data_IF_826885481127
#
_entry.id   IF_826885481127
#
_cell.length_a   1.000
_cell.length_b   1.000
_cell.length_c   1.000
_cell.angle_alpha   90.00
_cell.angle_beta   90.00
_cell.angle_gamma   90.00
#
_symmetry.space_group_name_H-M   'P 1'
#
loop_
_entity.id
_entity.type
_entity.pdbx_description
1 polymer ?
#
# COMPACT_ATOMS: atom_id res chain seq x y z
N UNK A 1 -39.49 8.59 -4.51
CA UNK A 1 -38.56 8.29 -5.87
C UNK A 1 -37.07 8.17 -5.19
N UNK A 2 -36.76 9.22 -4.18
CA UNK A 2 -35.53 9.12 -3.25
C UNK A 2 -35.36 7.88 -2.17
N UNK A 3 -36.46 7.78 -1.57
CA UNK A 3 -36.45 6.63 -0.68
C UNK A 3 -36.14 5.41 -1.16
N UNK A 4 -36.72 4.85 -2.58
CA UNK A 4 -36.13 3.42 -3.15
C UNK A 4 -34.94 3.60 -3.59
N UNK A 5 -34.40 4.80 -4.39
CA UNK A 5 -32.85 5.08 -4.90
C UNK A 5 -32.37 4.74 -3.32
N UNK A 6 -32.24 5.66 -2.25
CA UNK A 6 -31.74 5.08 -0.70
C UNK A 6 -31.39 3.76 -0.41
N UNK A 7 -32.78 3.02 -0.78
CA UNK A 7 -33.26 1.55 -0.26
C UNK A 7 -32.42 0.67 -0.88
N UNK A 8 -32.35 0.88 -2.35
CA UNK A 8 -31.52 0.24 -3.11
C UNK A 8 -30.18 0.48 -2.60
N UNK A 9 -30.03 1.58 -2.83
CA UNK A 9 -28.36 1.86 -2.53
C UNK A 9 -27.75 0.90 -1.39
N UNK A 10 -28.37 0.95 -0.15
CA UNK A 10 -28.04 0.60 1.04
C UNK A 10 -28.20 -1.06 0.44
N UNK A 11 -28.73 -1.68 0.12
CA UNK A 11 -28.98 -3.17 -0.15
C UNK A 11 -27.67 -3.08 -0.89
N UNK A 12 -27.33 -2.94 -2.13
CA UNK A 12 -26.15 -2.64 -2.95
C UNK A 12 -25.08 -2.46 -1.80
N UNK A 13 -24.95 -1.76 -1.46
CA UNK A 13 -23.39 -1.43 -0.45
C UNK A 13 -23.59 -2.32 0.86
N UNK A 14 -24.68 -3.39 1.27
CA UNK A 14 -24.83 -4.20 2.44
C UNK A 14 -23.79 -5.62 1.42
N UNK A 15 -24.05 -6.13 0.13
CA UNK A 15 -23.55 -6.81 -0.50
C UNK A 15 -22.46 -7.00 -1.24
N UNK A 16 -21.88 -5.13 -1.30
CA UNK A 16 -21.20 -5.03 -2.21
C UNK A 16 -19.72 -5.32 -0.79
N UNK A 17 -19.70 -4.50 0.83
CA UNK A 17 -18.91 -4.45 1.61
C UNK A 17 -18.15 -6.06 1.47
N UNK A 18 -18.73 -7.09 1.77
CA UNK A 18 -17.78 -8.19 2.15
C UNK A 18 -17.24 -8.74 0.94
N UNK A 19 -17.87 -7.99 -0.38
CA UNK A 19 -16.51 -8.67 -1.70
C UNK A 19 -15.72 -7.68 -1.89
N UNK A 20 -15.65 -6.40 -1.24
CA UNK A 20 -14.71 -5.35 -1.16
C UNK A 20 -13.44 -6.04 -0.10
N UNK A 21 -14.05 -6.27 0.92
CA UNK A 21 -12.96 -6.53 2.16
C UNK A 21 -12.44 -8.14 1.78
N UNK A 22 -13.28 -9.42 0.73
CA UNK A 22 -12.95 -10.29 0.27
C UNK A 22 -11.27 -9.77 -0.65
N UNK A 23 -11.56 -9.33 -1.60
CA UNK A 23 -10.48 -8.15 -2.42
C UNK A 23 -9.47 -7.80 -1.52
N UNK A 24 -9.69 -7.07 -0.02
CA UNK A 24 -8.79 -6.63 0.64
C UNK A 24 -7.97 -7.71 0.71
N UNK A 25 -7.98 -8.68 1.34
CA UNK A 25 -7.53 -9.78 2.01
C UNK A 25 -6.55 -10.23 0.80
N UNK A 26 -7.43 -10.30 -0.14
CA UNK A 26 -6.38 -10.86 -1.23
C UNK A 26 -5.09 -10.16 -1.78
N UNK A 27 -5.61 -8.72 -1.71
CA UNK A 27 -4.19 -7.58 -2.08
C UNK A 27 -3.14 -7.62 -0.78
N UNK A 28 -3.80 -8.31 0.75
CA UNK A 28 -2.85 -8.23 1.69
C UNK A 28 -1.58 -9.89 1.15
N UNK A 29 -2.51 -10.84 0.75
CA UNK A 29 -2.12 -12.46 0.61
C UNK A 29 -1.00 -12.16 -0.51
N UNK A 30 -1.17 -11.57 -1.61
CA UNK A 30 -0.71 -10.95 -2.95
C UNK A 30 1.05 -9.79 -2.31
N UNK A 31 0.42 -8.85 -1.69
CA UNK A 31 1.48 -7.89 -1.21
C UNK A 31 2.46 -8.64 0.50
N UNK A 32 2.01 -9.61 0.38
CA UNK A 32 2.97 -10.21 1.36
C UNK A 32 4.13 -10.99 1.14
N UNK A 33 3.39 -11.62 -0.32
CA UNK A 33 4.87 -12.29 -1.23
C UNK A 33 5.81 -11.51 -1.76
N UNK A 34 5.33 -10.22 -2.37
CA UNK A 34 6.39 -9.24 -2.93
C UNK A 34 7.17 -8.76 -2.19
N UNK A 35 7.82 -9.00 -0.87
CA UNK A 35 9.11 -8.63 -0.24
C UNK A 35 10.34 -9.63 -0.68
N UNK A 36 9.29 -11.20 -0.73
CA UNK A 36 10.33 -11.92 -0.92
C UNK A 36 10.70 -12.14 -2.40
N UNK A 37 9.97 -11.86 -3.11
CA UNK A 37 10.60 -12.01 -4.78
C UNK A 37 11.43 -10.29 -5.05
N UNK A 38 11.17 -8.91 -4.25
CA UNK A 38 11.53 -8.01 -4.52
C UNK A 38 13.23 -7.95 -4.42
N UNK A 39 13.68 -8.75 -3.01
CA UNK A 39 14.28 -8.76 -2.48
C UNK A 39 15.56 -9.39 -3.48
N UNK A 40 15.23 -10.74 -3.84
CA UNK A 40 15.81 -11.06 -4.75
C UNK A 40 16.38 -10.27 -5.95
N UNK A 41 15.15 -9.62 -6.26
CA UNK A 41 15.77 -9.19 -7.76
C UNK A 41 16.37 -7.32 -7.34
N UNK A 42 16.56 -6.75 -5.83
CA UNK A 42 16.92 -5.49 -5.74
C UNK A 42 17.89 -5.72 -4.93
N UNK A 43 18.41 -7.02 -4.64
CA UNK A 43 19.93 -6.90 -3.59
C UNK A 43 21.11 -5.95 -3.67
N UNK A 44 21.96 -5.33 -3.29
CA UNK A 44 23.30 -5.11 -3.94
C UNK A 44 23.97 -5.87 -5.14
N UNK A 45 23.98 -7.31 -4.92
CA UNK A 45 24.06 -8.04 -5.99
C UNK A 45 22.91 -8.21 -6.44
N UNK A 46 21.82 -7.89 -6.90
CA UNK A 46 20.70 -8.07 -7.97
C UNK A 46 20.74 -7.86 -8.93
N UNK A 47 19.55 -8.44 -9.79
CA UNK A 47 19.95 -8.06 -10.99
C UNK A 47 19.12 -6.45 -11.61
N UNK A 48 18.44 -5.90 -10.56
CA UNK A 48 18.21 -4.53 -11.02
C UNK A 48 18.33 -3.32 -10.13
N UNK A 49 18.80 -2.36 -10.28
CA UNK A 49 18.34 -1.31 -9.31
C UNK A 49 16.91 -0.88 -8.88
N UNK A 50 17.10 -0.15 -7.36
CA UNK A 50 15.88 -0.36 -7.20
C UNK A 50 15.01 0.69 -7.46
N UNK A 51 15.74 1.71 -7.97
CA UNK A 51 14.72 3.23 -8.74
C UNK A 51 14.65 2.28 -10.29
N UNK A 52 14.92 1.87 -11.43
CA UNK A 52 14.93 1.21 -11.90
C UNK A 52 13.94 0.17 -12.01
N UNK A 53 14.27 -0.34 -11.30
CA UNK A 53 12.97 -1.57 -10.93
C UNK A 53 11.62 -1.06 -10.79
N UNK A 54 11.90 -0.19 -9.69
CA UNK A 54 10.46 0.79 -9.50
C UNK A 54 10.18 1.43 -10.68
N UNK A 55 10.84 2.07 -11.91
CA UNK A 55 9.96 2.78 -12.50
C UNK A 55 9.82 1.48 -13.96
N UNK A 56 9.98 0.71 -13.90
CA UNK A 56 9.77 -0.69 -14.60
C UNK A 56 8.44 -1.75 -14.05
N UNK A 57 8.54 -1.54 -12.70
CA UNK A 57 7.05 -1.77 -12.02
C UNK A 57 5.83 -0.72 -12.37
N UNK A 58 6.18 0.85 -12.47
CA UNK A 58 5.43 1.27 -12.58
C UNK A 58 4.90 1.75 -14.68
N UNK A 59 5.77 1.53 -15.24
CA UNK A 59 5.56 1.57 -16.70
C UNK A 59 4.76 0.18 -17.27
N UNK A 60 5.19 -1.04 -16.93
CA UNK A 60 4.11 -1.80 -17.15
C UNK A 60 2.66 -1.69 -16.52
N UNK A 61 2.59 -1.51 -15.54
CA UNK A 61 1.56 -0.97 -15.24
C UNK A 61 0.59 -0.17 -15.70
N UNK A 62 1.21 0.84 -15.71
CA UNK A 62 0.51 1.83 -16.06
C UNK A 62 0.13 1.57 -17.48
N UNK A 63 1.18 0.90 -18.43
CA UNK A 63 0.21 0.42 -20.00
C UNK A 63 -1.02 -0.64 -19.58
N UNK A 64 -0.55 -1.70 -18.61
CA UNK A 64 -1.57 -2.34 -18.65
C UNK A 64 -2.99 -1.71 -18.28
N UNK A 65 -2.68 -0.88 -17.64
CA UNK A 65 -4.07 -0.03 -16.96
C UNK A 65 -4.72 0.71 -18.28
N UNK A 66 -3.58 1.38 -18.91
CA UNK A 66 -4.07 1.84 -20.05
C UNK A 66 -4.81 0.94 -20.96
N UNK A 67 -4.67 -0.08 -21.04
CA UNK A 67 -5.49 -1.31 -22.30
C UNK A 67 -6.29 -1.44 -21.56
N UNK A 68 -6.74 -2.13 -19.99
CA UNK A 68 -7.73 -2.80 -19.12
C UNK A 68 -9.17 -1.14 -19.33
N UNK A 69 -8.03 0.27 -19.03
CA UNK A 69 -9.48 1.51 -19.20
C UNK A 69 -8.92 2.01 -20.50
N UNK A 70 -9.00 1.51 -21.31
CA UNK A 70 -8.64 2.10 -23.25
C UNK A 70 -10.52 2.73 -23.33
N UNK A 71 -11.77 1.96 -23.15
CA UNK A 71 -12.46 2.75 -23.47
C UNK A 71 -13.64 3.76 -22.40
N UNK A 72 -12.21 3.65 -21.10
CA UNK A 72 -13.13 5.18 -20.26
C UNK A 72 -12.14 5.64 -20.23
N UNK A 73 -10.84 6.09 -21.41
CA UNK A 73 -10.06 7.08 -21.92
C UNK A 73 -10.91 8.40 -21.88
N UNK A 74 -11.49 8.62 -22.97
CA UNK A 74 -12.71 9.53 -23.43
C UNK A 74 -13.12 10.09 -21.65
N UNK A 75 -13.55 10.05 -20.91
CA UNK A 75 -13.66 10.07 -19.76
C UNK A 75 -12.96 10.84 -18.57
N UNK A 76 -11.92 10.94 -19.15
CA UNK A 76 -10.08 11.46 -18.45
C UNK A 76 -10.42 13.40 -18.76
N UNK A 77 -10.75 14.05 -17.52
CA UNK A 77 -10.51 15.08 -17.57
C UNK A 77 -9.64 16.15 -16.68
N UNK A 78 -9.34 17.40 -16.60
CA UNK A 78 -8.15 17.81 -15.78
C UNK A 78 -8.46 17.82 -14.37
N UNK A 79 -8.93 17.46 -13.73
CA UNK A 79 -9.50 17.16 -12.42
C UNK A 79 -8.98 16.01 -11.86
N UNK A 80 -8.65 14.28 -12.92
CA UNK A 80 -7.87 13.79 -12.55
C UNK A 80 -6.29 13.85 -13.01
N UNK A 81 -5.97 14.57 -13.03
CA UNK A 81 -5.02 15.04 -13.38
C UNK A 81 -4.59 15.57 -11.81
N UNK A 82 -4.77 16.54 -11.76
CA UNK A 82 -5.14 17.18 -10.54
C UNK A 82 -4.81 16.74 -9.07
N UNK A 83 -5.69 15.61 -8.92
CA UNK A 83 -5.65 14.90 -7.72
C UNK A 83 -4.62 13.59 -7.95
N UNK A 84 -4.39 12.72 -8.93
CA UNK A 84 -3.84 11.52 -9.12
C UNK A 84 -2.42 11.99 -8.99
N UNK A 85 -2.01 13.05 -9.88
CA UNK A 85 -0.45 13.23 -9.77
C UNK A 85 0.06 13.71 -8.37
N UNK A 86 -0.32 14.57 -7.76
CA UNK A 86 0.42 14.72 -6.38
C UNK A 86 0.64 13.18 -5.52
N UNK A 87 -0.92 12.55 -5.49
CA UNK A 87 -0.89 11.37 -4.88
C UNK A 87 -0.08 10.29 -5.69
N UNK A 88 0.02 10.08 -6.98
CA UNK A 88 0.93 9.33 -7.35
C UNK A 88 2.20 9.69 -7.19
N UNK A 89 2.85 10.58 -6.99
CA UNK A 89 4.14 11.46 -6.69
C UNK A 89 4.77 10.94 -5.23
N UNK A 90 3.35 10.96 -4.25
CA UNK A 90 3.43 10.70 -2.94
C UNK A 90 3.65 8.71 -3.16
N UNK A 91 3.03 8.05 -3.62
CA UNK A 91 3.45 6.65 -4.32
C UNK A 91 4.90 6.19 -4.68
N UNK A 92 5.12 7.19 -5.31
CA UNK A 92 6.43 6.57 -6.41
C UNK A 92 7.22 7.17 -5.07
N UNK A 93 7.75 7.75 -4.58
CA UNK A 93 8.53 8.47 -3.41
C UNK A 93 8.36 6.92 -2.46
N UNK A 94 7.37 7.08 -1.76
CA UNK A 94 7.00 5.98 -1.03
C UNK A 94 7.69 4.61 -1.42
N UNK A 95 7.08 3.99 -2.56
CA UNK A 95 8.07 2.74 -3.30
C UNK A 95 9.04 2.96 -3.54
N UNK A 96 10.21 3.82 -4.00
CA UNK A 96 11.40 4.09 -4.17
C UNK A 96 12.05 4.36 -2.92
N UNK A 97 11.81 4.87 -1.95
CA UNK A 97 12.31 4.88 -0.53
C UNK A 97 12.17 3.46 0.16
N UNK A 98 10.61 2.72 -0.18
CA UNK A 98 10.69 1.15 0.02
C UNK A 98 11.71 -0.07 -0.12
N UNK A 99 11.90 0.15 -1.97
CA UNK A 99 12.86 -0.36 -2.07
C UNK A 99 14.22 -0.13 -1.84
N UNK A 100 14.50 1.12 -2.18
CA UNK A 100 16.11 1.57 -1.54
C UNK A 100 16.37 0.71 0.01
N UNK A 101 15.21 1.19 1.00
CA UNK A 101 15.42 0.65 2.45
C UNK A 101 15.94 -0.97 2.24
N UNK A 102 15.13 -1.34 1.78
CA UNK A 102 15.03 -2.88 1.56
C UNK A 102 16.53 -3.60 1.23
N UNK A 103 17.28 -2.90 0.91
CA UNK A 103 18.60 -3.08 0.08
C UNK A 103 19.50 -3.34 1.92
N UNK A 104 19.30 -2.47 2.46
CA UNK A 104 19.77 -2.36 3.63
C UNK A 104 19.55 -2.57 5.57
N UNK A 105 17.88 -3.45 4.65
CA UNK A 105 17.30 -3.82 6.11
C UNK A 105 16.63 -5.45 5.69
N UNK A 106 15.91 -5.75 6.83
CA UNK A 106 15.67 -7.42 6.50
C UNK A 106 13.72 -7.57 5.71
N UNK A 107 13.30 -8.38 5.27
CA UNK A 107 12.14 -8.19 4.48
C UNK A 107 11.23 -8.06 5.49
N UNK A 108 11.09 -8.63 6.80
CA UNK A 108 9.95 -8.46 7.82
C UNK A 108 10.64 -7.20 8.38
N UNK A 109 11.67 -6.45 8.68
CA UNK A 109 11.70 -4.60 8.99
C UNK A 109 10.98 -4.24 8.14
N UNK A 110 11.40 -4.32 6.58
CA UNK A 110 10.70 -3.71 5.81
C UNK A 110 9.63 -3.36 5.88
N UNK A 111 8.33 -4.79 5.85
CA UNK A 111 7.15 -4.76 6.00
C UNK A 111 6.66 -4.17 6.77
N UNK A 112 7.02 -4.51 8.21
CA UNK A 112 6.56 -3.59 9.78
C UNK A 112 6.95 -1.94 9.18
N UNK A 113 7.99 -1.51 8.62
CA UNK A 113 8.09 0.28 9.14
C UNK A 113 6.89 0.90 8.41
N UNK A 114 6.30 0.07 6.84
CA UNK A 114 5.47 0.31 6.00
C UNK A 114 4.16 0.62 7.02
N UNK A 115 3.85 -0.04 7.99
CA UNK A 115 2.96 -0.24 8.95
C UNK A 115 2.49 1.41 9.71
N UNK A 116 3.44 2.29 9.62
CA UNK A 116 3.25 3.13 10.11
C UNK A 116 2.34 4.04 9.34
N UNK A 117 1.98 3.81 7.86
CA UNK A 117 0.68 4.36 7.60
C UNK A 117 -0.74 4.56 8.05
N UNK A 118 -0.73 3.56 9.17
CA UNK A 118 -1.95 2.86 10.30
C UNK A 118 -1.81 3.70 11.01
N UNK A 119 -0.80 4.96 11.60
CA UNK A 119 -1.67 5.78 12.29
C UNK A 119 -1.72 7.22 11.62
N UNK A 120 -0.78 7.34 10.58
CA UNK A 120 -1.21 8.70 9.35
C UNK A 120 -2.34 8.52 9.03
N UNK A 121 -3.31 7.45 8.50
CA UNK A 121 -4.18 7.99 7.97
C UNK A 121 -5.44 8.43 8.77
N UNK A 122 -5.68 7.83 10.25
CA UNK A 122 -6.72 8.90 10.36
C UNK A 122 -6.63 10.10 11.00
N UNK A 123 -5.22 10.66 11.17
CA UNK A 123 -4.94 11.95 11.48
C UNK A 123 -4.90 12.71 10.56
N UNK A 124 -4.61 12.33 8.69
CA UNK A 124 -4.95 13.07 8.02
C UNK A 124 -6.48 13.04 7.39
N UNK A 125 -7.22 12.21 7.53
CA UNK A 125 -8.58 12.23 7.30
C UNK A 125 -9.20 12.78 8.02
N UNK A 126 -8.88 13.43 9.16
CA UNK A 126 -9.49 14.26 10.23
C UNK A 126 -9.79 15.78 9.59
N UNK A 127 -7.78 15.48 9.08
CA UNK A 127 -7.55 17.16 8.28
C UNK A 127 -8.11 17.22 6.86
N UNK A 128 -8.36 16.28 6.18
CA UNK A 128 -8.88 16.33 5.01
C UNK A 128 -10.57 16.42 5.02
N UNK A 129 -11.15 15.70 5.53
CA UNK A 129 -12.47 15.38 5.94
C UNK A 129 -13.16 15.95 7.14
N UNK A 130 -12.51 16.16 8.09
CA UNK A 130 -13.00 16.87 10.03
C UNK A 130 -13.69 16.02 10.70
N UNK A 131 -13.49 14.90 10.18
CA UNK A 131 -14.20 13.43 10.57
C UNK A 131 -13.29 12.78 11.42
N UNK A 132 -13.35 13.42 13.04
CA UNK A 132 -12.62 12.69 14.26
C UNK A 132 -12.47 11.02 14.06
N UNK A 133 -11.49 10.37 14.28
CA UNK A 133 -11.65 9.38 14.25
C UNK A 133 -11.93 8.60 15.47
N UNK A 134 -12.77 7.52 15.39
CA UNK A 134 -13.34 7.01 16.56
C UNK A 134 -12.45 5.93 17.54
N UNK A 135 -12.78 6.01 18.69
CA UNK A 135 -11.84 5.84 19.70
C UNK A 135 -11.76 3.86 19.48
N UNK A 136 -12.15 3.08 18.98
CA UNK A 136 -12.34 1.71 18.29
C UNK A 136 -11.11 2.04 16.77
N UNK A 137 -11.32 3.01 16.04
CA UNK A 137 -10.03 2.97 15.09
C UNK A 137 -8.81 3.30 15.58
N UNK A 138 -8.83 4.11 16.72
CA UNK A 138 -7.33 4.35 17.33
C UNK A 138 -6.88 3.10 18.36
N UNK A 139 -7.67 2.55 18.90
CA UNK A 139 -7.11 1.37 19.61
C UNK A 139 -6.98 0.25 18.76
N UNK A 140 -7.56 0.42 17.14
CA UNK A 140 -6.62 -0.79 16.20
C UNK A 140 -5.89 -0.39 15.54
N UNK A 141 -5.48 1.06 15.78
CA UNK A 141 -3.93 1.28 14.89
C UNK A 141 -3.05 0.72 16.24
N UNK A 142 -3.28 1.32 17.32
CA UNK A 142 -2.32 1.00 18.38
C UNK A 142 -1.55 -0.09 18.58
N UNK A 143 -2.52 -1.20 18.56
CA UNK A 143 -2.83 -2.64 18.14
C UNK A 143 -1.86 -2.63 16.81
N UNK A 144 -2.26 -2.45 15.45
CA UNK A 144 -1.84 -3.01 14.66
C UNK A 144 0.04 -2.53 15.09
N UNK A 145 0.38 -1.31 15.48
CA UNK A 145 1.84 -0.73 16.13
C UNK A 145 2.32 -1.81 17.08
N UNK A 146 1.85 -2.55 17.63
CA UNK A 146 2.04 -2.95 18.66
C UNK A 146 2.46 -4.52 18.14
N UNK A 147 1.66 -4.99 17.35
CA UNK A 147 1.84 -6.20 17.09
C UNK A 147 2.57 -6.25 16.09
N UNK A 148 2.99 -5.55 15.21
CA UNK A 148 4.09 -5.00 14.03
C UNK A 148 5.25 -5.34 14.38
N UNK A 149 5.42 -4.21 15.59
CA UNK A 149 6.82 -4.47 16.63
C UNK A 149 6.92 -5.50 17.30
N UNK A 150 6.11 -6.04 18.34
CA UNK A 150 6.34 -7.95 18.51
C UNK A 150 6.67 -8.65 17.38
N UNK A 151 6.15 -8.78 16.66
CA UNK A 151 6.53 -8.94 15.30
C UNK A 151 8.07 -9.06 14.97
N UNK A 152 8.48 -7.94 14.87
CA UNK A 152 9.95 -7.67 14.67
C UNK A 152 11.17 -8.11 15.63
N UNK A 153 10.19 -8.05 16.98
CA UNK A 153 11.50 -8.14 18.63
C UNK A 153 11.77 -9.38 17.46
N UNK A 154 13.43 -8.82 17.59
CA UNK A 154 14.45 -10.37 17.43
C UNK A 154 15.12 -10.00 18.61
N UNK A 155 15.85 -11.07 18.59
CA UNK A 155 16.90 -11.05 20.08
C UNK A 155 18.23 -10.25 19.80
N UNK A 156 18.42 -9.86 18.79
CA UNK A 156 19.52 -8.81 18.28
C UNK A 156 18.90 -6.98 18.39
N UNK A 157 17.72 -7.45 19.05
CA UNK A 157 16.94 -5.73 19.05
C UNK A 157 16.68 -4.77 17.78
N UNK A 158 16.14 -3.94 17.87
CA UNK A 158 15.73 -3.20 16.44
C UNK A 158 16.92 -2.41 16.62
N UNK A 159 17.90 -2.73 14.88
CA UNK A 159 18.34 -1.56 14.46
C UNK A 159 17.90 -0.26 13.85
N UNK A 160 18.68 0.28 13.55
CA UNK A 160 17.91 1.86 13.36
C UNK A 160 18.85 2.28 12.45
N UNK A 161 19.24 1.91 11.41
CA UNK A 161 20.32 2.31 10.24
C UNK A 161 19.45 3.08 9.19
N UNK A 162 19.90 3.54 8.25
CA UNK A 162 19.31 3.98 7.02
C UNK A 162 18.62 3.13 6.24
N UNK A 163 18.69 2.04 5.79
CA UNK A 163 17.23 1.10 5.85
C UNK A 163 15.90 1.19 6.54
N UNK A 164 15.81 1.44 7.64
CA UNK A 164 14.49 1.46 8.19
C UNK A 164 14.28 3.35 9.04
N UNK A 165 15.20 3.84 8.83
CA UNK A 165 14.74 5.53 8.15
C UNK A 165 13.85 5.46 6.88
N UNK A 166 14.44 5.33 5.94
CA UNK A 166 13.95 5.08 4.67
C UNK A 166 12.17 4.04 4.44
N UNK A 167 12.57 3.01 4.76
CA UNK A 167 11.31 2.53 4.85
C UNK A 167 10.52 2.97 5.90
N UNK A 168 10.70 3.80 7.20
CA UNK A 168 9.68 4.55 7.67
C UNK A 168 9.19 5.61 7.24
N UNK A 169 9.88 6.57 6.60
CA UNK A 169 9.45 7.60 5.74
C UNK A 169 8.77 6.90 4.66
N UNK A 170 8.97 6.13 3.94
CA UNK A 170 8.56 5.38 2.92
C UNK A 170 6.86 4.97 3.47
N UNK A 171 6.76 4.70 4.37
CA UNK A 171 5.35 4.26 5.09
C UNK A 171 4.38 5.77 5.98
N UNK A 172 4.90 7.15 6.41
CA UNK A 172 4.27 7.85 5.95
C UNK A 172 4.08 8.37 4.94
N UNK A 173 4.58 8.06 3.83
CA UNK A 173 4.09 8.55 2.39
C UNK A 173 3.60 7.74 1.12
N UNK A 174 2.63 6.62 1.79
CA UNK A 174 1.79 5.61 1.71
C UNK A 174 0.67 5.99 2.64
N UNK A 175 0.95 6.47 3.98
CA UNK A 175 -0.09 7.08 4.66
C UNK A 175 -0.83 8.23 4.00
N UNK A 176 0.23 9.28 3.96
CA UNK A 176 -0.64 10.00 2.76
C UNK A 176 -1.27 9.81 1.47
N UNK A 177 -0.25 8.81 0.78
CA UNK A 177 -1.20 8.45 -0.53
C UNK A 177 -2.54 7.91 -0.27
N UNK A 178 -3.02 6.81 0.69
CA UNK A 178 -4.25 6.11 1.26
C UNK A 178 -5.01 7.24 1.79
N UNK A 179 -4.94 8.14 2.61
CA UNK A 179 -5.79 9.07 3.23
C UNK A 179 -6.46 9.63 1.61
N UNK A 180 -5.59 10.34 1.09
CA UNK A 180 -5.79 11.26 -0.41
C UNK A 180 -6.81 10.09 -1.13
N UNK A 181 -6.19 9.33 -1.70
CA UNK A 181 -6.70 8.26 -2.46
C UNK A 181 -7.94 7.93 -1.52
N UNK A 182 -8.23 7.74 -0.73
CA UNK A 182 -9.26 6.97 -0.23
C UNK A 182 -10.60 8.52 0.15
N UNK A 183 -10.36 9.57 -0.26
CA UNK A 183 -11.01 10.76 -0.34
C UNK A 183 -11.36 10.82 -1.99
N UNK A 184 -10.71 11.23 -2.75
CA UNK A 184 -10.62 11.54 -4.16
C UNK A 184 -10.94 10.35 -5.12
N UNK A 185 -10.70 9.19 -4.98
CA UNK A 185 -11.06 7.75 -5.51
C UNK A 185 -13.10 7.34 -5.84
N UNK A 186 -13.02 7.99 -4.64
CA UNK A 186 -15.00 7.81 -4.18
C UNK A 186 -15.23 8.68 -5.47
N UNK A 187 -14.76 10.02 -6.20
CA UNK A 187 -15.34 10.70 -7.01
C UNK A 187 -14.85 10.36 -8.01
N UNK A 188 -14.33 9.71 -8.77
CA UNK A 188 -13.55 9.30 -10.08
C UNK A 188 -13.47 7.86 -9.90
N UNK A 189 -12.87 7.30 -11.09
CA UNK A 189 -12.92 5.99 -11.84
C UNK A 189 -11.56 5.43 -11.31
N UNK A 190 -11.78 4.57 -10.61
CA UNK A 190 -10.70 3.75 -9.78
C UNK A 190 -9.44 3.42 -10.97
N UNK A 191 -9.52 2.61 -11.55
CA UNK A 191 -8.54 2.41 -13.03
C UNK A 191 -7.73 3.72 -13.46
N UNK A 192 -8.54 4.85 -14.14
CA UNK A 192 -7.86 5.92 -14.69
C UNK A 192 -7.44 6.83 -13.52
N UNK A 193 -7.39 6.77 -12.12
CA UNK A 193 -7.06 7.52 -10.96
C UNK A 193 -5.47 6.76 -11.03
N UNK A 194 -5.59 5.12 -10.37
CA UNK A 194 -4.44 4.27 -10.38
C UNK A 194 -3.59 4.43 -11.86
N UNK A 195 -3.99 4.25 -13.13
CA UNK A 195 -3.33 4.73 -13.92
C UNK A 195 -2.69 5.47 -14.57
N UNK A 196 -2.98 6.94 -13.79
CA UNK A 196 -2.29 7.65 -13.97
C UNK A 196 -0.85 8.07 -12.60
N UNK A 197 -1.16 7.46 -11.44
CA UNK A 197 -0.54 6.92 -10.75
C UNK A 197 0.76 6.08 -10.98
N UNK A 198 0.21 5.39 -11.90
CA UNK A 198 1.11 4.44 -11.71
C UNK A 198 2.32 4.96 -13.42
N UNK A 199 1.76 5.93 -14.29
CA UNK A 199 2.47 6.93 -14.95
C UNK A 199 3.38 7.74 -14.18
N UNK A 200 2.94 8.34 -13.41
CA UNK A 200 3.81 9.56 -12.40
C UNK A 200 4.93 8.43 -11.53
N UNK A 201 4.61 7.26 -10.99
CA UNK A 201 5.53 6.39 -11.16
C UNK A 201 7.03 5.90 -11.97
N UNK A 202 6.75 5.71 -12.77
CA UNK A 202 7.62 5.45 -13.55
C UNK A 202 8.22 6.50 -14.40
N UNK A 203 7.83 7.82 -14.49
CA UNK A 203 8.04 8.85 -14.89
C UNK A 203 9.34 9.60 -13.99
N UNK A 204 8.71 9.52 -12.39
CA UNK A 204 9.44 9.81 -11.77
C UNK A 204 10.78 9.04 -10.87
N UNK A 205 10.32 7.94 -10.71
CA UNK A 205 11.31 6.94 -10.41
C UNK A 205 12.66 6.83 -11.71
N UNK A 206 12.10 7.01 -12.69
CA UNK A 206 13.18 7.28 -14.08
C UNK A 206 13.84 8.53 -13.89
N UNK A 207 13.29 9.66 -13.67
CA UNK A 207 14.24 11.06 -13.63
C UNK A 207 14.69 10.36 -12.05
N UNK A 208 14.61 9.89 -11.12
CA UNK A 208 15.21 10.02 -9.76
C UNK A 208 16.63 8.70 -9.93
N UNK A 209 16.44 7.67 -10.97
CA UNK A 209 17.38 6.99 -11.24
C UNK A 209 18.25 7.48 -11.75
N UNK A 210 18.15 7.86 -13.08
CA UNK A 210 19.10 9.60 -13.87
C UNK A 210 19.81 10.06 -13.06
N UNK A 211 19.25 10.64 -11.82
CA UNK A 211 19.69 11.72 -10.57
C UNK A 211 20.86 10.67 -10.34
N UNK A 212 20.16 9.83 -9.32
CA UNK A 212 21.38 9.36 -8.86
C UNK A 212 21.88 8.50 -9.12
N UNK A 213 22.80 8.35 -10.56
CA UNK A 213 23.27 7.66 -10.78
C UNK A 213 24.64 8.58 -11.30
N UNK A 214 24.66 10.18 -11.14
CA UNK A 214 25.47 11.29 -11.87
C UNK A 214 25.61 11.76 -9.96
N UNK A 215 25.39 11.58 -8.86
CA UNK A 215 25.34 11.89 -7.13
C UNK A 215 26.48 10.69 -7.00
N UNK A 216 27.52 10.72 -6.65
CA UNK A 216 28.74 10.36 -6.00
C UNK A 216 29.09 9.91 -4.96
N UNK A 217 28.78 8.88 -3.92
CA UNK A 217 29.88 9.20 -2.23
C UNK A 217 30.62 8.03 -2.26
N UNK A 218 32.03 8.70 -1.88
CA UNK A 218 33.28 8.07 -1.72
C UNK A 218 33.51 7.86 -3.54
N UNK A 219 33.37 8.57 -4.21
CA UNK A 219 33.46 8.01 -5.66
C UNK A 219 32.86 7.00 -6.18
N UNK A 220 31.99 6.12 -6.07
CA UNK A 220 30.90 5.29 -6.64
C UNK A 220 29.43 6.38 -6.09
N UNK A 221 28.69 5.90 -7.74
CA UNK A 221 27.13 6.42 -7.90
C UNK A 221 26.21 6.26 -6.41
N UNK A 222 25.22 6.84 -5.73
CA UNK A 222 24.51 6.31 -4.81
C UNK A 222 23.78 5.40 -5.02
N UNK A 223 23.15 5.26 -6.50
CA UNK A 223 22.78 3.72 -6.98
C UNK A 223 23.53 3.87 -8.80
N UNK A 224 23.77 2.67 -8.68
CA UNK A 224 24.10 2.17 -10.06
C UNK A 224 22.99 1.98 -11.19
N UNK A 225 22.96 2.63 -11.94
CA UNK A 225 21.45 2.17 -13.00
C UNK A 225 22.43 0.73 -13.71
N UNK A 226 21.87 -0.04 -13.03
CA UNK A 226 21.70 -1.39 -13.63
C UNK A 226 20.65 -2.27 -14.07
N UNK A 227 19.75 -3.13 -14.98
CA UNK A 227 18.79 -3.89 -15.49
C UNK A 227 19.33 -4.63 -16.17
N UNK A 228 18.86 -5.77 -15.69
CA UNK A 228 18.79 -7.25 -16.45
C UNK A 228 18.00 -7.92 -17.46
N UNK A 229 18.23 -8.24 -18.54
CA UNK A 229 17.71 -8.42 -19.89
C UNK A 229 17.42 -10.02 -19.80
N UNK A 230 17.52 -10.92 -18.52
CA UNK A 230 17.60 -11.86 -18.77
C UNK A 230 16.06 -12.74 -18.93
N UNK A 231 15.76 -13.44 -18.93
CA UNK A 231 14.58 -13.91 -19.77
C UNK A 231 13.60 -14.10 -17.97
N UNK A 232 13.85 -15.10 -17.34
CA UNK A 232 13.48 -15.27 -16.33
C UNK A 232 13.71 -14.13 -15.58
N UNK A 233 14.57 -12.88 -15.12
CA UNK A 233 14.24 -11.72 -14.47
C UNK A 233 13.35 -10.88 -15.05
N UNK A 234 12.75 -10.73 -16.25
CA UNK A 234 11.67 -9.99 -17.24
C UNK A 234 10.47 -10.53 -16.82
N UNK A 235 10.26 -11.97 -16.65
CA UNK A 235 9.37 -12.11 -16.75
C UNK A 235 8.61 -12.68 -15.08
N UNK A 236 9.81 -12.50 -14.09
CA UNK A 236 9.64 -12.04 -12.71
C UNK A 236 8.66 -10.65 -12.21
N UNK A 237 9.52 -9.89 -13.07
CA UNK A 237 9.38 -8.09 -13.18
C UNK A 237 7.49 -8.01 -13.42
N UNK A 238 7.65 -8.86 -15.14
CA UNK A 238 6.28 -8.53 -15.77
C UNK A 238 4.92 -9.62 -14.34
N UNK A 239 5.57 -10.46 -13.70
CA UNK A 239 4.47 -10.88 -12.97
C UNK A 239 4.26 -9.84 -11.91
N UNK A 240 5.24 -9.53 -10.98
CA UNK A 240 5.15 -8.52 -10.33
C UNK A 240 4.47 -7.35 -10.35
N UNK A 241 4.75 -7.03 -11.59
CA UNK A 241 4.22 -5.47 -12.32
C UNK A 241 2.23 -5.76 -12.27
N UNK A 242 2.13 -6.98 -13.27
CA UNK A 242 0.76 -6.97 -13.16
C UNK A 242 0.02 -7.62 -12.16
N UNK A 243 0.60 -8.20 -11.08
CA UNK A 243 -0.13 -8.96 -10.29
C UNK A 243 0.07 -8.30 -9.00
N UNK A 244 1.07 -7.32 -8.52
CA UNK A 244 1.01 -6.56 -7.58
C UNK A 244 0.39 -4.60 -8.06
N UNK A 245 1.63 -4.04 -8.88
CA UNK A 245 1.64 -2.74 -9.13
C UNK A 245 -0.29 -2.60 -9.62
N UNK A 246 -0.54 -3.41 -10.63
CA UNK A 246 -1.53 -3.34 -11.65
C UNK A 246 -2.87 -4.05 -11.00
N UNK A 247 -3.34 -5.06 -10.83
CA UNK A 247 -4.32 -5.79 -10.11
C UNK A 247 -4.56 -5.26 -8.70
N UNK A 248 -3.76 -5.36 -7.62
CA UNK A 248 -4.01 -4.96 -6.31
C UNK A 248 -3.65 -3.55 -5.94
N UNK A 249 -3.09 -2.85 -6.80
CA UNK A 249 -3.35 -1.66 -6.55
C UNK A 249 -4.87 -1.19 -7.60
N UNK A 250 -5.53 -1.79 -8.49
CA UNK A 250 -6.66 -1.36 -8.47
C UNK A 250 -7.63 -2.30 -7.77
N UNK A 251 -7.37 -2.88 -7.02
CA UNK A 251 -8.65 -3.62 -6.19
C UNK A 251 -8.85 -2.97 -4.71
N UNK A 252 -7.57 -2.39 -4.19
CA UNK A 252 -7.33 -1.27 -3.30
C UNK A 252 -7.95 -0.23 -3.37
N UNK A 253 -7.76 0.65 -4.67
CA UNK A 253 -8.46 1.67 -4.88
C UNK A 253 -9.57 1.74 -4.57
N UNK A 254 -10.43 0.69 -5.66
CA UNK A 254 -11.63 0.58 -5.69
C UNK A 254 -12.56 -0.18 -4.95
N UNK A 255 -11.47 -1.00 -3.63
CA UNK A 255 -12.58 -1.35 -2.86
C UNK A 255 -12.75 0.12 -1.62
N UNK A 256 -11.65 1.56 -1.67
CA UNK A 256 -12.07 2.34 -0.76
C UNK A 256 -13.15 3.26 -1.17
N UNK A 257 -13.84 2.64 -1.80
CA UNK A 257 -15.24 3.43 -2.22
C UNK A 257 -16.37 3.14 -1.16
N UNK A 258 -16.01 1.60 -0.76
CA UNK A 258 -17.33 0.97 -0.11
C UNK A 258 -16.24 0.57 1.56
N UNK A 259 -15.15 0.85 1.62
CA UNK A 259 -14.43 0.10 3.02
C UNK A 259 -13.71 1.87 3.65
N UNK A 260 -13.63 2.43 4.86
CA UNK A 260 -13.68 2.85 5.10
C UNK A 260 -11.58 3.53 4.65
N UNK A 261 -10.80 4.18 4.48
CA UNK A 261 -9.42 4.38 4.48
C UNK A 261 -8.42 4.02 5.67
N UNK A 262 -9.21 4.07 6.65
CA UNK A 262 -8.38 3.71 7.98
C UNK A 262 -8.61 2.15 8.08
N UNK A 263 -9.66 1.53 7.83
CA UNK A 263 -9.82 0.35 7.84
C UNK A 263 -8.55 -0.15 7.14
N UNK A 264 -8.75 0.19 5.79
CA UNK A 264 -7.89 -0.34 4.38
C UNK A 264 -6.05 -0.21 5.68
N UNK A 265 -5.87 0.87 6.04
CA UNK A 265 -4.69 1.24 6.41
C UNK A 265 -4.68 0.73 7.48
N UNK A 266 -5.13 -0.59 8.70
CA UNK A 266 -5.49 -1.08 9.65
C UNK A 266 -5.08 -2.46 9.15
N UNK A 267 -5.78 -3.15 7.96
CA UNK A 267 -5.69 -4.26 7.22
C UNK A 267 -4.58 -4.32 6.15
N UNK A 268 -4.07 -3.73 5.71
CA UNK A 268 -2.84 -3.86 5.39
C UNK A 268 -1.53 -4.36 6.02
N UNK A 269 -1.27 -3.66 6.88
CA UNK A 269 -0.34 -4.37 7.68
C UNK A 269 -0.35 -5.72 7.99
N UNK A 270 -1.15 -6.63 8.00
CA UNK A 270 -1.30 -8.35 8.01
C UNK A 270 -0.68 -8.74 6.50
N UNK A 271 -0.12 -8.03 5.55
CA UNK A 271 1.00 -8.61 4.58
C UNK A 271 2.47 -8.91 5.42
N UNK A 272 2.52 -8.11 6.82
CA UNK A 272 3.72 -8.18 7.10
C UNK A 272 3.96 -10.24 7.51
N UNK A 273 2.60 -10.35 8.14
CA UNK A 273 2.52 -11.67 8.68
C UNK A 273 2.28 -12.47 7.67
N UNK A 274 2.13 -12.47 6.31
CA UNK A 274 1.79 -13.25 5.55
C UNK A 274 3.07 -13.33 4.78
N UNK A 275 4.43 -12.35 4.53
CA UNK A 275 5.35 -12.24 4.10
C UNK A 275 6.06 -13.19 5.48
N UNK A 276 6.03 -13.01 7.13
CA UNK A 276 7.08 -13.39 8.00
C UNK A 276 6.70 -15.31 7.84
N UNK A 277 5.24 -15.56 7.69
CA UNK A 277 4.70 -17.16 7.60
C UNK A 277 5.55 -17.72 5.96
N UNK A 278 5.52 -16.91 4.97
CA UNK A 278 5.97 -17.70 3.92
C UNK A 278 7.81 -17.37 4.00
N UNK A 279 8.33 -16.52 4.83
CA UNK A 279 9.62 -16.53 5.20
C UNK A 279 10.11 -18.16 6.07
N UNK A 280 8.94 -18.17 6.82
CA UNK A 280 9.07 -19.67 7.49
C UNK A 280 9.48 -20.08 6.46
N UNK A 281 8.22 -20.78 5.43
CA UNK A 281 7.91 -21.88 4.90
C UNK A 281 9.22 -22.32 4.25
N UNK A 282 10.01 -21.06 3.52
CA UNK A 282 10.76 -21.44 2.35
C UNK A 282 12.07 -21.20 3.64
N UNK A 283 12.55 -21.66 4.50
CA UNK A 283 13.52 -21.79 5.06
C UNK A 283 14.14 -20.43 5.61
N UNK A 284 13.84 -19.54 5.36
CA UNK A 284 14.63 -18.35 5.32
C UNK A 284 14.12 -17.46 7.31
N UNK A 285 13.48 -18.06 7.33
CA UNK A 285 12.68 -18.12 8.71
C UNK A 285 12.74 -18.53 9.59
N UNK A 286 12.71 -18.77 11.13
CA UNK A 286 11.72 -20.04 12.27
C UNK A 286 10.70 -19.34 13.14
N UNK A 287 9.81 -20.04 13.31
CA UNK A 287 8.64 -19.97 13.93
C UNK A 287 9.09 -19.77 15.30
N UNK A 288 8.86 -18.34 15.77
CA UNK A 288 9.36 -17.90 16.88
C UNK A 288 7.87 -16.82 17.83
N UNK A 289 8.12 -17.33 19.26
CA UNK A 289 7.18 -16.54 20.11
C UNK A 289 6.52 -15.22 19.87
N UNK A 290 7.63 -14.19 19.18
CA UNK A 290 7.39 -13.23 18.54
C UNK A 290 6.31 -13.16 17.15
N UNK A 291 6.91 -13.99 16.44
CA UNK A 291 5.88 -13.92 15.15
C UNK A 291 4.81 -14.52 15.44
N UNK A 292 4.25 -15.70 16.33
CA UNK A 292 2.88 -16.22 16.81
C UNK A 292 1.98 -14.65 17.43
N UNK A 293 2.75 -14.05 18.38
CA UNK A 293 2.19 -13.34 19.14
C UNK A 293 1.98 -12.23 18.16
N UNK A 294 2.84 -11.36 17.75
CA UNK A 294 2.79 -10.13 16.90
C UNK A 294 1.66 -10.47 15.78
N UNK A 295 1.51 -11.46 15.42
CA UNK A 295 0.75 -11.89 13.93
C UNK A 295 -0.80 -12.11 14.26
N UNK A 296 -0.77 -12.76 15.93
CA UNK A 296 -2.31 -12.47 16.61
C UNK A 296 -2.58 -11.53 17.24
N UNK A 297 -2.15 -10.49 17.22
CA UNK A 297 -2.02 -9.10 17.75
C UNK A 297 -2.73 -8.45 16.43
N UNK A 298 -1.89 -8.47 15.44
CA UNK A 298 -2.13 -7.88 14.45
C UNK A 298 -3.39 -8.03 13.46
N UNK A 299 -3.80 -9.28 14.01
CA UNK A 299 -4.81 -10.01 13.36
C UNK A 299 -6.01 -9.50 14.26
N UNK A 300 -6.07 -9.47 15.34
CA UNK A 300 -7.02 -8.86 16.33
C UNK A 300 -6.77 -7.09 15.94
N UNK A 301 -6.16 -6.53 15.63
CA UNK A 301 -6.08 -4.86 15.40
C UNK A 301 -7.30 -4.76 13.81
N UNK A 302 -7.10 -5.92 13.13
CA UNK A 302 -7.57 -6.15 12.03
C UNK A 302 -9.38 -5.84 12.00
N UNK A 303 -9.84 -7.03 12.70
CA UNK A 303 -11.16 -7.25 13.06
C UNK A 303 -11.33 -6.39 13.79
N UNK A 304 -10.64 -6.03 14.99
CA UNK A 304 -11.41 -4.65 15.54
C UNK A 304 -10.96 -3.64 14.63
N UNK A 305 -10.56 -3.17 13.88
CA UNK A 305 -11.12 -1.89 12.63
C UNK A 305 -12.15 -2.39 11.74
N UNK A 306 -12.40 -3.46 10.88
CA UNK A 306 -13.39 -3.99 10.56
C UNK A 306 -14.42 -4.16 11.10
N UNK A 307 -14.77 -4.05 12.34
CA UNK A 307 -16.07 -4.29 13.04
C UNK A 307 -16.12 -2.60 13.40
N UNK A 308 -15.17 -1.75 13.62
CA UNK A 308 -15.32 -0.28 13.56
C UNK A 308 -15.46 0.27 12.38
N UNK A 309 -15.51 0.22 11.27
CA UNK A 309 -15.88 0.38 9.96
C UNK A 309 -17.35 0.49 9.81
N UNK A 310 -17.83 -0.82 10.26
CA UNK A 310 -19.21 -1.35 10.10
C UNK A 310 -20.00 -0.68 11.29
N UNK A 311 -19.26 -0.52 12.13
CA UNK A 311 -20.01 0.24 13.86
C UNK A 311 -20.48 1.83 12.89
N UNK A 312 -19.46 2.55 12.58
CA UNK A 312 -19.27 3.98 12.15
C UNK A 312 -20.21 4.12 10.77
N UNK A 313 -20.52 2.95 10.18
CA UNK A 313 -21.54 2.56 8.76
C UNK A 313 -22.50 3.13 9.38
N UNK A 314 -23.12 2.02 10.21
CA UNK A 314 -24.51 2.24 10.82
C UNK A 314 -24.71 3.14 11.53
N UNK A 315 -23.87 4.05 12.13
CA UNK A 315 -24.41 5.34 12.95
C UNK A 315 -24.82 5.94 12.23
N UNK A 316 -24.08 6.37 10.89
CA UNK A 316 -24.50 7.49 9.96
C UNK A 316 -26.17 7.84 9.44
N UNK A 317 -26.76 6.55 9.71
CA UNK A 317 -28.39 7.03 9.31
C UNK A 317 -29.34 7.96 10.63
N UNK A 318 -28.57 7.44 11.79
CA UNK A 318 -29.37 8.03 13.11
C UNK A 318 -28.87 9.34 13.32
N UNK A 319 -27.97 9.80 12.89
CA UNK A 319 -27.22 11.06 12.66
C UNK A 319 -28.08 12.19 12.06
N UNK A 320 -28.72 11.84 10.87
CA UNK A 320 -29.41 12.55 9.87
C UNK A 320 -30.95 12.33 9.81
N UNK A 321 -31.26 12.05 10.44
CA UNK A 321 -32.90 11.89 10.98
C UNK A 321 -33.25 12.67 12.29
N UNK A 322 -31.80 12.57 13.27
CA UNK A 322 -31.57 13.52 14.56
C UNK A 322 -31.78 15.30 14.28
N UNK A 323 -31.64 15.45 12.91
CA UNK A 323 -31.50 16.92 12.69
C UNK A 323 -32.23 17.30 11.64
N UNK A 324 -33.18 16.82 11.07
CA UNK A 324 -34.40 17.40 10.70
C UNK A 324 -35.47 16.76 11.46
#
# INVERSE_FOLDING_TARGET
MDEIQTGLKEKLHKHITPIAYAGLIFVVIVWGTVPIFTGKLITKTGPYSASLYNAALGLVAAIALMVICAPKLKTLHKGYFLLAVPTGAFNAIASLLQKIGLKYTTETQYAFLENLSCIVVPFLLFFFIKKKPSITTICACILCLVGSFVLNCSKDGLSFGIGEILCALAGLCYGVNIAATGVFAKKMNAGLYVMIQMWVQAILSFAIAFCLRYITINGAPIEPTFFSWEAKHIWALIALALGSSTLCWLIRTSVMKYINPSAVAVIMPCSAVVTSVLSVIWGKGSLTLPLVLGASIGFIAAVLSGVADVLDARQKPKEIQEKE
#
